data_IF_724522218306
#
_entry.id   IF_724522218306
#
_cell.length_a   1.000
_cell.length_b   1.000
_cell.length_c   1.000
_cell.angle_alpha   90.00
_cell.angle_beta   90.00
_cell.angle_gamma   90.00
#
_symmetry.space_group_name_H-M   'P 1'
#
loop_
_entity.id
_entity.type
_entity.pdbx_description
1 polymer ?
#
# COMPACT_ATOMS: atom_id res chain seq x y z
N UNK A 1 -23.35 26.85 -9.63
CA UNK A 1 -24.22 25.96 -9.22
C UNK A 1 -23.84 25.49 -7.25
N UNK A 2 -24.64 25.64 -6.50
CA UNK A 2 -24.98 26.54 -5.20
C UNK A 2 -24.20 25.41 -3.85
N UNK A 3 -23.29 25.70 -3.37
CA UNK A 3 -22.63 25.45 -1.94
C UNK A 3 -23.18 24.98 -1.04
N UNK A 4 -24.96 24.81 -1.18
CA UNK A 4 -25.36 24.39 0.28
C UNK A 4 -25.85 23.08 0.24
N UNK A 5 -25.87 23.03 -1.21
CA UNK A 5 -26.57 21.34 -1.51
C UNK A 5 -25.48 20.20 -0.55
N UNK A 6 -24.51 20.32 -0.32
CA UNK A 6 -23.25 19.03 -0.64
C UNK A 6 -23.41 18.75 1.01
N UNK A 7 -24.25 19.99 1.84
CA UNK A 7 -24.07 19.84 3.08
C UNK A 7 -25.36 18.59 3.93
N UNK A 8 -25.90 18.48 2.72
CA UNK A 8 -27.11 17.84 3.89
C UNK A 8 -26.84 16.11 3.97
N UNK A 9 -26.61 15.37 3.28
CA UNK A 9 -26.62 14.53 2.88
C UNK A 9 -26.08 13.06 3.77
N UNK A 10 -25.11 13.87 5.34
CA UNK A 10 -24.32 13.08 5.90
C UNK A 10 -24.88 12.00 6.78
N UNK A 11 -26.22 11.70 6.65
CA UNK A 11 -26.75 10.79 7.63
C UNK A 11 -27.72 9.82 7.28
N UNK A 12 -26.76 8.57 7.69
CA UNK A 12 -27.37 7.43 8.17
C UNK A 12 -26.47 6.04 7.73
N UNK A 13 -26.37 5.03 8.24
CA UNK A 13 -26.20 4.46 9.77
C UNK A 13 -25.57 3.25 9.71
N UNK A 14 -24.67 3.43 11.51
CA UNK A 14 -24.15 2.02 12.06
C UNK A 14 -23.57 1.08 11.30
N UNK A 15 -22.13 0.71 11.86
CA UNK A 15 -21.91 -0.23 12.18
C UNK A 15 -21.82 -1.36 11.93
N UNK A 16 -20.23 -2.00 10.99
CA UNK A 16 -19.65 -3.67 10.94
C UNK A 16 -18.48 -3.12 11.45
N UNK A 17 -17.64 -3.10 13.17
CA UNK A 17 -16.24 -3.14 13.35
C UNK A 17 -15.65 -4.29 13.27
N UNK A 18 -14.79 -4.74 12.39
CA UNK A 18 -13.75 -5.72 12.22
C UNK A 18 -12.55 -5.44 11.11
N UNK A 19 -12.25 -4.61 11.49
CA UNK A 19 -10.96 -4.23 10.20
C UNK A 19 -9.55 -3.53 10.85
N UNK A 20 -9.76 -3.20 12.50
CA UNK A 20 -8.46 -2.78 12.88
C UNK A 20 -7.17 -3.75 12.81
N UNK A 21 -7.21 -4.95 12.74
CA UNK A 21 -6.13 -5.76 12.78
C UNK A 21 -5.48 -5.79 10.97
N UNK A 22 -5.72 -5.23 10.08
CA UNK A 22 -5.66 -5.03 8.53
C UNK A 22 -4.81 -3.67 8.96
N UNK A 23 -5.11 -2.78 9.45
CA UNK A 23 -4.55 -1.34 9.65
C UNK A 23 -3.14 -1.59 9.80
N UNK A 24 -2.54 -2.09 11.08
CA UNK A 24 -1.24 -2.37 11.74
C UNK A 24 -0.59 -3.39 10.91
N UNK A 25 -0.59 -4.39 10.47
CA UNK A 25 0.15 -5.26 9.28
C UNK A 25 0.52 -4.47 8.52
N UNK A 26 -0.76 -3.53 7.28
CA UNK A 26 -0.32 -2.74 6.33
C UNK A 26 0.44 -1.82 7.00
N UNK A 27 0.22 -1.01 7.78
CA UNK A 27 1.15 0.02 8.05
C UNK A 27 2.79 -0.37 8.53
N UNK A 28 3.01 -1.75 8.95
CA UNK A 28 4.21 -2.37 9.22
C UNK A 28 4.64 -2.69 7.91
N UNK A 29 4.08 -3.56 7.19
CA UNK A 29 4.44 -3.31 5.17
C UNK A 29 5.25 -2.09 4.91
N UNK A 30 4.25 -1.11 5.05
CA UNK A 30 4.60 0.34 4.78
C UNK A 30 5.89 1.25 4.73
N UNK A 31 5.99 0.59 6.22
CA UNK A 31 7.51 0.89 7.02
C UNK A 31 8.30 0.12 6.32
N UNK A 32 8.30 -1.01 6.04
CA UNK A 32 9.50 -2.19 5.50
C UNK A 32 9.72 -1.77 4.16
N UNK A 33 8.82 -1.39 3.75
CA UNK A 33 9.08 -0.83 2.24
C UNK A 33 9.64 0.48 2.09
N UNK A 34 9.46 1.44 2.49
CA UNK A 34 10.29 3.14 3.07
C UNK A 34 11.66 2.11 4.01
N UNK A 35 12.23 1.39 4.94
CA UNK A 35 13.15 1.25 5.21
C UNK A 35 14.07 0.52 4.53
N UNK A 36 13.46 -0.86 3.78
CA UNK A 36 14.39 -0.95 2.64
C UNK A 36 15.02 -0.60 1.09
N UNK A 37 13.99 0.63 0.82
CA UNK A 37 14.55 1.80 0.02
C UNK A 37 15.64 2.16 0.54
N UNK A 38 15.69 2.60 2.09
CA UNK A 38 16.84 3.31 2.41
C UNK A 38 17.61 2.80 2.73
N UNK A 39 17.92 1.25 3.15
CA UNK A 39 18.67 -0.10 3.35
C UNK A 39 19.22 -0.30 1.90
N UNK A 40 18.70 -0.18 0.65
CA UNK A 40 18.99 -0.71 -0.56
C UNK A 40 19.89 0.92 -1.13
N UNK A 41 19.44 1.84 -0.90
CA UNK A 41 20.28 3.21 -1.26
C UNK A 41 21.32 3.22 -0.68
N UNK A 42 21.82 2.56 0.43
CA UNK A 42 23.15 2.86 1.42
C UNK A 42 23.84 1.68 1.56
N UNK A 43 23.15 0.10 0.77
CA UNK A 43 23.91 -0.82 0.11
C UNK A 43 25.31 -0.48 -0.69
N UNK A 44 26.29 -0.83 -0.38
CA UNK A 44 27.59 -1.04 -0.52
C UNK A 44 28.16 -1.98 -1.34
N UNK A 45 27.50 -2.99 -1.21
CA UNK A 45 27.40 -4.19 -1.90
C UNK A 45 26.08 -4.99 -2.49
N UNK A 46 26.33 -6.00 -3.63
CA UNK A 46 25.36 -6.76 -3.82
C UNK A 46 24.59 -7.53 -3.32
N UNK A 47 25.14 -8.25 -2.03
CA UNK A 47 24.49 -9.05 -1.27
C UNK A 47 23.48 -8.02 -0.23
N UNK A 48 23.86 -7.06 0.04
CA UNK A 48 23.12 -5.56 1.06
C UNK A 48 21.70 -5.55 0.20
N UNK A 49 22.53 -5.10 -0.89
CA UNK A 49 21.30 -4.65 -2.19
C UNK A 49 19.96 -5.77 -2.47
N UNK A 50 20.37 -6.75 -2.37
CA UNK A 50 19.77 -7.78 -2.83
C UNK A 50 18.48 -8.31 -1.09
N UNK A 51 19.44 -7.96 -0.69
CA UNK A 51 18.44 -8.33 1.06
C UNK A 51 17.41 -7.11 1.05
N UNK A 52 18.01 -6.40 1.09
CA UNK A 52 17.14 -5.00 0.79
C UNK A 52 15.85 -5.48 0.09
N UNK A 53 15.99 -5.37 -1.35
CA UNK A 53 14.82 -5.34 -2.63
C UNK A 53 14.20 -6.57 -2.03
N UNK A 54 14.50 -7.77 -1.55
CA UNK A 54 14.01 -8.88 -1.15
C UNK A 54 12.48 -8.68 0.30
N UNK A 55 13.34 -7.68 1.02
CA UNK A 55 12.39 -7.45 1.82
C UNK A 55 11.27 -6.25 1.51
N UNK A 56 11.48 -5.55 0.60
CA UNK A 56 10.75 -4.15 -0.20
C UNK A 56 9.98 -5.28 -0.91
N UNK A 57 10.10 -6.26 -1.46
CA UNK A 57 9.46 -7.10 -1.93
C UNK A 57 7.81 -7.63 -1.31
N UNK A 58 8.66 -8.74 -0.31
CA UNK A 58 7.99 -9.61 0.31
C UNK A 58 6.85 -7.98 1.40
N UNK A 59 7.09 -7.25 1.77
CA UNK A 59 6.32 -6.34 2.10
C UNK A 59 5.23 -5.27 1.05
N UNK A 60 5.82 -5.29 -0.06
CA UNK A 60 4.57 -5.20 -1.21
C UNK A 60 3.45 -6.18 -1.29
N UNK A 61 4.32 -7.51 -1.42
CA UNK A 61 3.36 -8.45 -1.95
C UNK A 61 2.23 -8.98 -1.06
N UNK A 62 2.39 -8.47 0.34
CA UNK A 62 1.89 -8.25 1.88
C UNK A 62 0.84 -6.99 1.55
N UNK A 63 1.01 -6.26 1.51
CA UNK A 63 0.00 -5.20 1.55
C UNK A 63 -0.08 -5.15 0.29
N UNK A 64 -0.40 -5.63 -0.62
CA UNK A 64 -1.47 -6.20 -1.75
C UNK A 64 -3.05 -6.67 -0.98
N UNK A 65 -2.71 -7.68 -0.13
CA UNK A 65 -3.35 -8.36 0.51
C UNK A 65 -4.76 -7.37 1.27
N UNK A 66 -4.63 -6.22 1.40
CA UNK A 66 -5.68 -5.40 2.45
C UNK A 66 -5.77 -3.77 1.51
N UNK A 67 -6.62 -2.98 1.54
CA UNK A 67 -6.51 -1.81 1.52
C UNK A 67 -6.25 -0.84 2.55
N UNK A 68 -5.70 0.13 1.82
CA UNK A 68 -5.56 1.17 2.99
C UNK A 68 -6.42 1.99 3.50
N UNK A 69 -6.19 2.19 4.41
CA UNK A 69 -7.59 2.95 5.59
C UNK A 69 -8.06 4.28 4.71
N UNK A 70 -7.07 4.71 4.23
CA UNK A 70 -8.07 6.08 3.07
C UNK A 70 -8.93 5.36 1.70
N UNK A 71 -8.94 4.42 1.30
CA UNK A 71 -9.40 3.57 0.17
C UNK A 71 -10.40 2.69 1.08
N UNK A 72 -10.53 1.76 2.19
CA UNK A 72 -11.07 0.89 3.26
C UNK A 72 -13.06 1.22 2.41
N UNK A 73 -13.34 2.55 2.50
CA UNK A 73 -15.11 2.59 1.77
C UNK A 73 -15.17 2.59 0.29
N UNK A 74 -14.09 2.40 -0.17
CA UNK A 74 -13.96 2.81 -1.92
C UNK A 74 -14.35 1.07 -2.27
N UNK A 75 -15.33 0.85 -3.20
CA UNK A 75 -15.17 -0.62 -3.86
C UNK A 75 -14.10 -1.11 -4.23
N UNK A 76 -14.02 -2.55 -4.21
CA UNK A 76 -12.22 -3.24 -5.05
C UNK A 76 -12.04 -2.61 -6.52
N UNK A 77 -13.04 -2.73 -7.26
CA UNK A 77 -12.86 -2.36 -8.59
C UNK A 77 -12.98 -0.81 -8.82
N UNK A 78 -12.88 -0.26 -7.85
CA UNK A 78 -12.67 1.52 -8.06
C UNK A 78 -11.22 1.96 -8.47
N UNK A 79 -10.83 3.12 -9.37
CA UNK A 79 -9.89 3.21 -10.24
C UNK A 79 -8.53 3.74 -9.18
N UNK A 80 -9.05 3.97 -7.42
CA UNK A 80 -8.64 4.10 -6.74
C UNK A 80 -7.51 3.24 -6.29
N UNK A 81 -8.71 1.93 -5.73
CA UNK A 81 -8.04 0.88 -5.29
C UNK A 81 -7.34 -0.11 -6.14
N UNK A 82 -7.64 0.20 -7.64
CA UNK A 82 -7.01 -0.83 -8.79
C UNK A 82 -5.37 -0.59 -9.07
N UNK A 83 -5.68 1.20 -8.89
CA UNK A 83 -3.90 1.66 -8.82
C UNK A 83 -2.99 2.02 -8.00
N UNK A 84 -3.55 1.46 -6.86
CA UNK A 84 -2.98 1.14 -5.26
C UNK A 84 -1.99 -0.41 -5.18
N UNK A 85 -3.13 -1.23 -5.86
CA UNK A 85 -2.57 -2.52 -6.15
C UNK A 85 -1.91 -2.36 -7.55
N UNK A 86 -2.07 -1.62 -8.47
CA UNK A 86 -0.72 -1.48 -9.35
C UNK A 86 0.72 -0.89 -9.09
N UNK A 87 0.68 -0.07 -8.64
CA UNK A 87 1.49 0.82 -7.73
C UNK A 87 2.45 -0.33 -7.18
N UNK A 88 2.05 -1.45 -6.44
CA UNK A 88 2.24 -2.31 -6.09
C UNK A 88 3.25 -3.31 -6.48
N UNK A 89 2.16 -3.99 -8.28
CA UNK A 89 2.66 -4.68 -8.70
C UNK A 89 3.50 -3.89 -9.70
N UNK A 90 3.71 -2.95 -9.69
CA UNK A 90 4.88 -2.29 -10.59
C UNK A 90 6.07 -2.26 -9.64
N UNK A 91 5.85 -1.77 -8.15
CA UNK A 91 7.18 -1.86 -7.65
C UNK A 91 7.56 -3.44 -7.65
N UNK A 92 7.11 -4.36 -7.22
CA UNK A 92 7.75 -5.76 -7.73
C UNK A 92 7.98 -6.22 -9.20
N UNK A 93 7.41 -5.57 -9.56
CA UNK A 93 8.23 -5.78 -11.48
C UNK A 93 9.34 -5.21 -11.38
N UNK A 94 9.28 -3.81 -11.12
CA UNK A 94 11.05 -3.32 -11.17
C UNK A 94 11.98 -4.31 -10.16
N UNK A 95 11.65 -4.50 -8.88
CA UNK A 95 12.44 -5.65 -8.12
C UNK A 95 12.86 -6.60 -9.11
N UNK A 96 11.72 -7.33 -9.65
CA UNK A 96 12.18 -8.85 -10.49
C UNK A 96 12.89 -8.44 -11.55
N UNK A 97 12.72 -6.77 -12.03
CA UNK A 97 14.12 -6.43 -13.23
C UNK A 97 15.66 -7.20 -13.09
N UNK A 98 15.96 -7.59 -14.00
CA UNK A 98 17.31 -8.14 -13.96
C UNK A 98 18.19 -6.82 -14.02
N UNK A 99 19.22 -6.76 -12.57
CA UNK A 99 20.00 -5.43 -12.88
C UNK A 99 21.57 -6.01 -13.51
N UNK A 100 21.43 -5.97 -15.21
CA UNK A 100 22.14 -6.25 -16.02
C UNK A 100 23.00 -5.21 -16.76
#
# INVERSE_FOLDING_TARGET
>A
MNKKLIGSLLLASCLSVSHLTMAASLQNNMISIATSYSDFSKASNAKDAEMALSKMKMAALDSKKSKPPKLANKPDNSPEVMGYHAGLDQLVAEIDKPIF
#
